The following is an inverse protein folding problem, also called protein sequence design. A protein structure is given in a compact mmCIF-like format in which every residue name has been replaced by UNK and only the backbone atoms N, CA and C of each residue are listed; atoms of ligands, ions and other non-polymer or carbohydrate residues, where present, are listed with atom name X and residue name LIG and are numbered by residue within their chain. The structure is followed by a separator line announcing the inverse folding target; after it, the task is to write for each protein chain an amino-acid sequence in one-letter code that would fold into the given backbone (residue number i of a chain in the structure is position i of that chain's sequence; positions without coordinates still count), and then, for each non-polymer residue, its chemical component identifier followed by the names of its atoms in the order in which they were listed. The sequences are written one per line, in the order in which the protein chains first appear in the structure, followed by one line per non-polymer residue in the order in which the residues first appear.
data_IF_651401945434
#
_entry.id   IF_651401945434
#
_cell.length_a   1.000
_cell.length_b   1.000
_cell.length_c   1.000
_cell.angle_alpha   90.00
_cell.angle_beta   90.00
_cell.angle_gamma   90.00
#
_symmetry.space_group_name_H-M   'P 1'
#
loop_
_entity.id
_entity.type
_entity.pdbx_description
1 polymer ?
#
# COMPACT_ATOMS: atom_id res chain seq x y z
N UNK A 1 13.39 -6.52 -6.29
CA UNK A 1 12.00 -5.52 -6.39
C UNK A 1 12.22 -4.48 -6.23
N UNK A 2 12.35 -3.35 -6.97
CA UNK A 2 12.29 -1.91 -6.95
C UNK A 2 10.82 -1.32 -7.26
N UNK A 3 10.26 -0.71 -6.52
CA UNK A 3 9.16 0.36 -6.44
C UNK A 3 9.35 1.43 -7.04
N UNK A 4 8.83 1.37 -8.51
CA UNK A 4 8.52 2.85 -9.51
C UNK A 4 7.06 3.23 -9.12
N UNK A 5 6.94 4.43 -8.34
CA UNK A 5 5.79 4.92 -8.51
C UNK A 5 5.26 5.56 -9.50
N UNK A 6 4.11 5.36 -10.35
CA UNK A 6 3.56 5.81 -11.24
C UNK A 6 2.72 7.63 -10.99
N UNK A 7 1.86 7.08 -9.98
CA UNK A 7 1.23 8.21 -9.67
C UNK A 7 1.04 8.25 -7.98
N UNK A 8 0.63 9.71 -7.15
CA UNK A 8 0.70 9.38 -6.16
C UNK A 8 1.51 9.37 -5.23
N UNK A 9 1.63 9.63 -4.26
CA UNK A 9 3.03 9.62 -2.87
C UNK A 9 3.18 8.17 -2.40
N UNK A 10 4.07 8.15 -2.46
CA UNK A 10 4.57 6.74 -1.43
C UNK A 10 5.73 7.21 -0.27
N UNK A 11 5.99 7.06 0.99
CA UNK A 11 6.79 7.08 1.77
C UNK A 11 7.77 6.03 1.62
N UNK A 12 8.93 6.37 1.76
CA UNK A 12 9.99 5.03 1.97
C UNK A 12 9.44 4.22 2.89
N UNK A 13 8.86 4.27 3.97
CA UNK A 13 8.78 3.70 5.03
C UNK A 13 6.93 2.58 4.45
N UNK A 14 6.29 3.16 3.47
CA UNK A 14 4.96 2.83 2.82
C UNK A 14 5.52 1.61 1.97
N UNK A 15 6.87 1.85 1.20
CA UNK A 15 7.54 1.53 -0.27
C UNK A 15 7.80 -0.21 0.64
N UNK A 16 8.61 0.47 2.18
CA UNK A 16 9.11 -1.11 2.68
C UNK A 16 8.21 -2.42 3.02
N UNK A 17 6.83 -1.73 3.65
CA UNK A 17 5.50 -2.24 3.84
C UNK A 17 4.92 -3.62 2.97
N UNK A 18 4.76 -2.65 2.09
CA UNK A 18 4.54 -3.16 0.30
C UNK A 18 5.52 -4.16 -0.12
N UNK A 19 6.70 -3.98 0.09
CA UNK A 19 7.82 -4.72 -0.35
C UNK A 19 7.42 -6.35 0.39
N UNK A 20 7.28 -6.39 1.81
CA UNK A 20 7.26 -7.38 2.57
C UNK A 20 5.84 -7.86 1.98
N UNK A 21 4.94 -7.49 1.74
CA UNK A 21 3.91 -8.09 1.70
C UNK A 21 3.97 -8.48 -0.15
N UNK A 22 4.52 -8.26 -0.78
CA UNK A 22 4.78 -9.22 -1.72
C UNK A 22 6.29 -10.09 -1.96
N UNK A 23 6.77 -9.81 -1.12
CA UNK A 23 8.00 -10.92 -0.44
C UNK A 23 6.94 -12.05 -0.04
N UNK A 24 5.91 -11.85 0.93
CA UNK A 24 4.88 -13.08 1.24
C UNK A 24 4.18 -13.25 0.70
N UNK A 25 3.84 -13.03 -0.74
CA UNK A 25 2.88 -12.80 -1.49
C UNK A 25 1.52 -12.68 -1.23
N UNK A 26 1.49 -11.62 0.04
CA UNK A 26 -0.10 -11.16 0.33
C UNK A 26 -0.73 -10.15 -0.95
N UNK A 27 -1.26 -9.80 -1.10
CA UNK A 27 -2.65 -8.31 -1.72
C UNK A 27 -3.04 -7.51 -0.74
N UNK A 28 -2.98 -7.71 0.68
CA UNK A 28 -3.70 -6.90 1.90
C UNK A 28 -2.28 -7.11 3.15
N UNK A 29 -2.31 -6.53 4.44
CA UNK A 29 -1.70 -6.19 4.95
C UNK A 29 -2.05 -5.12 5.68
N UNK A 30 -1.98 -5.44 7.19
CA UNK A 30 -2.01 -4.44 8.13
C UNK A 30 -0.67 -4.24 9.19
N UNK A 31 0.23 -3.02 9.23
CA UNK A 31 0.85 -2.46 10.01
C UNK A 31 0.57 -1.31 10.76
N UNK A 32 0.28 -2.18 12.28
CA UNK A 32 -0.52 -1.37 13.23
C UNK A 32 -1.36 -1.04 12.81
N UNK A 33 -1.74 0.41 12.96
CA UNK A 33 -2.81 1.12 12.62
C UNK A 33 -2.70 1.23 10.80
N UNK A 34 -2.16 0.99 9.97
CA UNK A 34 -2.43 1.18 8.56
C UNK A 34 -2.56 -0.18 7.81
N UNK A 35 -3.33 0.15 6.98
CA UNK A 35 -4.03 -0.74 6.11
C UNK A 35 -3.84 -0.70 5.06
N UNK A 36 -3.45 -1.92 4.16
CA UNK A 36 -2.27 -1.73 2.33
C UNK A 36 -3.30 -2.61 1.92
N UNK A 37 -3.88 -2.11 0.77
CA UNK A 37 -4.97 -2.96 -0.43
C UNK A 37 -3.67 -2.68 -1.23
N UNK A 38 -3.39 -4.15 -1.66
CA UNK A 38 -2.55 -3.94 -3.03
C UNK A 38 -3.70 -4.49 -4.00
N UNK A 39 -3.92 -4.01 -5.39
CA UNK A 39 -4.47 -4.33 -6.27
C UNK A 39 -3.98 -4.61 -7.56
N UNK A 40 -3.86 -5.60 -8.40
CA UNK A 40 -3.04 -5.41 -9.54
C UNK A 40 -3.93 -4.88 -10.67
N UNK A 41 -3.77 -4.30 -11.80
CA UNK A 41 -4.61 -4.22 -12.85
C UNK A 41 -3.38 -3.86 -14.10
N UNK A 42 -3.56 -4.39 -15.25
CA UNK A 42 -3.22 -4.92 -16.39
C UNK A 42 -1.71 -4.83 -16.58
N UNK A 43 -0.92 -3.42 -16.49
CA UNK A 43 0.06 -3.82 -16.31
C UNK A 43 1.09 -2.39 -14.96
N UNK A 44 -0.01 -1.92 -14.31
CA UNK A 44 0.30 -1.46 -13.37
C UNK A 44 -0.40 -1.64 -12.02
N UNK A 45 0.32 -1.60 -10.61
CA UNK A 45 -0.15 -1.88 -9.25
C UNK A 45 -0.32 -0.90 -8.24
N UNK A 46 -1.91 -0.66 -8.14
CA UNK A 46 -2.25 0.15 -6.85
C UNK A 46 -2.02 -0.46 -5.84
N UNK A 47 -1.79 0.63 -4.40
CA UNK A 47 -1.81 0.30 -3.19
C UNK A 47 -2.95 1.68 -2.65
N UNK A 48 -3.79 1.15 -2.54
CA UNK A 48 -4.63 1.97 -0.88
C UNK A 48 -4.39 1.82 0.45
N UNK A 49 -3.88 2.93 1.17
CA UNK A 49 -3.08 2.79 2.63
C UNK A 49 -4.46 3.91 2.99
N UNK A 50 -5.10 2.79 4.15
CA UNK A 50 -5.82 2.96 5.05
C UNK A 50 -5.83 3.23 6.79
N UNK A 51 -5.47 4.16 7.26
CA UNK A 51 -4.99 4.46 8.63
C UNK A 51 -6.51 3.97 9.62
N UNK A 52 -7.01 2.75 10.26
CA UNK A 52 -8.02 2.85 11.40
C UNK A 52 -7.39 3.68 12.70
N UNK A 53 -8.11 4.64 12.75
CA UNK A 53 -8.02 5.50 14.31
C UNK A 53 -9.03 5.05 15.43
N UNK A 54 -8.38 4.80 16.49
CA UNK A 54 -8.86 4.11 17.48
C UNK A 54 -10.64 4.50 18.13
N UNK A 55 -10.60 5.55 16.95
CA UNK A 55 -12.12 6.36 17.68
C UNK A 55 -12.94 6.38 17.06
N UNK A 56 -12.48 6.01 15.18
CA UNK A 56 -13.70 5.78 14.46
C UNK A 56 -13.51 4.43 13.16
N UNK A 57 -14.74 4.02 13.92
CA UNK A 57 -14.80 2.48 13.38
C UNK A 57 -14.73 2.60 11.30
N UNK A 58 -14.59 4.03 10.71
CA UNK A 58 -14.76 3.95 9.34
C UNK A 58 -12.66 4.21 9.68
N UNK A 59 -11.57 3.66 8.84
CA UNK A 59 -11.15 3.87 8.39
C UNK A 59 -10.68 4.89 7.74
N UNK A 60 -9.66 6.07 7.58
CA UNK A 60 -9.32 6.95 6.85
C UNK A 60 -8.26 6.47 5.73
N UNK A 61 -8.86 7.01 4.81
CA UNK A 61 -7.64 6.69 3.08
C UNK A 61 -6.55 7.89 3.65
N UNK A 62 -5.69 7.64 4.07
CA UNK A 62 -4.52 8.26 3.94
C UNK A 62 -3.80 8.46 2.61
N UNK A 63 -3.74 7.61 1.52
CA UNK A 63 -3.11 7.63 0.37
C UNK A 63 -3.05 6.75 -0.32
N UNK A 64 -3.37 7.10 -1.94
CA UNK A 64 -3.36 5.87 -2.76
C UNK A 64 -2.56 6.28 -3.59
N UNK A 65 -1.60 5.50 -4.15
CA UNK A 65 -0.40 5.28 -5.40
C UNK A 65 -0.54 4.35 -6.03
N UNK A 66 -0.08 4.41 -7.24
CA UNK A 66 0.32 3.39 -8.35
C UNK A 66 1.64 3.50 -8.73
N UNK A 67 2.35 1.99 -9.26
CA UNK A 67 3.45 1.54 -9.04
C UNK A 67 3.49 0.56 -9.81
N UNK A 68 4.72 0.48 -10.68
CA UNK A 68 5.50 -0.71 -11.26
C UNK A 68 6.40 -1.75 -10.17
N UNK A 69 6.16 -2.40 -10.24
CA UNK A 69 7.20 -3.43 -9.79
C UNK A 69 8.44 -3.77 -10.86
N UNK A 70 9.50 -3.44 -10.53
CA UNK A 70 10.85 -4.16 -11.66
C UNK A 70 11.96 -4.79 -10.55
#
# INVERSE_FOLDING_TARGET
MQISTISGHLTVTNKKHIKALFDAKLSTGKVNRINYFISFHIDFWSVQIVQTDKNNSSGIEKSKATFKIN
#
